data_IF_036432096810
#
_entry.id   IF_036432096810
#
_cell.length_a   1.000
_cell.length_b   1.000
_cell.length_c   1.000
_cell.angle_alpha   90.00
_cell.angle_beta   90.00
_cell.angle_gamma   90.00
#
_symmetry.space_group_name_H-M   'P 1'
#
loop_
_entity.id
_entity.type
_entity.pdbx_description
1 polymer ?
#
# COMPACT_ATOMS: atom_id res chain seq x y z
N UNK A 1 3.49 -64.28 -55.62
CA UNK A 1 4.22 -63.07 -55.11
C UNK A 1 3.51 -61.64 -54.84
N UNK A 2 3.16 -61.02 -54.23
CA UNK A 2 2.95 -59.53 -53.77
C UNK A 2 4.06 -58.63 -54.10
N UNK A 3 3.98 -57.21 -54.19
CA UNK A 3 2.66 -56.48 -53.76
C UNK A 3 2.60 -55.09 -55.44
N UNK A 4 2.09 -54.21 -55.14
CA UNK A 4 1.91 -53.08 -55.73
C UNK A 4 0.53 -51.98 -55.78
N UNK A 5 -0.17 -52.09 -54.61
CA UNK A 5 -1.50 -51.34 -54.73
C UNK A 5 -1.34 -50.07 -54.40
N UNK A 6 -1.29 -48.88 -55.30
CA UNK A 6 -1.82 -47.44 -54.93
C UNK A 6 -3.44 -46.82 -54.81
N UNK A 7 -3.94 -46.93 -54.03
CA UNK A 7 -5.16 -46.20 -53.88
C UNK A 7 -5.42 -45.36 -53.10
N UNK A 8 -5.50 -43.99 -54.27
CA UNK A 8 -5.89 -42.72 -53.76
C UNK A 8 -7.50 -43.02 -53.52
N UNK A 9 -7.93 -42.34 -52.35
CA UNK A 9 -9.33 -42.38 -52.46
C UNK A 9 -9.67 -40.63 -51.71
N UNK A 10 -10.49 -39.88 -51.75
CA UNK A 10 -10.51 -38.90 -51.00
C UNK A 10 -11.48 -38.62 -49.87
N UNK A 11 -11.59 -36.95 -49.53
CA UNK A 11 -13.04 -36.98 -49.35
C UNK A 11 -13.10 -36.47 -47.52
N UNK A 12 -13.15 -35.16 -46.93
CA UNK A 12 -13.62 -34.62 -45.84
C UNK A 12 -13.83 -35.25 -44.68
N UNK A 13 -13.02 -34.00 -43.42
CA UNK A 13 -13.20 -33.85 -42.58
C UNK A 13 -12.61 -32.72 -41.88
N UNK A 14 -12.27 -31.70 -41.92
CA UNK A 14 -12.27 -30.04 -41.32
C UNK A 14 -13.11 -29.36 -41.24
N UNK A 15 -14.31 -29.43 -41.56
CA UNK A 15 -15.12 -28.39 -41.10
C UNK A 15 -15.48 -28.93 -39.72
N UNK A 16 -15.52 -27.24 -38.86
CA UNK A 16 -16.18 -27.13 -37.17
C UNK A 16 -14.86 -27.57 -36.36
N UNK A 17 -13.95 -27.11 -35.63
CA UNK A 17 -13.96 -26.17 -34.30
C UNK A 17 -12.81 -24.74 -34.47
N UNK A 18 -12.96 -23.70 -34.67
CA UNK A 18 -12.15 -22.58 -34.30
C UNK A 18 -13.36 -21.52 -34.80
N UNK A 19 -14.23 -20.85 -34.30
CA UNK A 19 -14.85 -19.88 -33.66
C UNK A 19 -14.98 -19.86 -32.02
N UNK A 20 -14.75 -18.26 -31.49
CA UNK A 20 -14.48 -17.67 -30.33
C UNK A 20 -13.34 -17.59 -29.64
N UNK A 21 -12.43 -17.25 -29.09
CA UNK A 21 -12.72 -15.60 -28.94
C UNK A 21 -11.52 -14.51 -28.99
N UNK A 22 -11.32 -13.65 -29.70
CA UNK A 22 -10.97 -12.60 -29.58
C UNK A 22 -10.10 -11.94 -30.62
N UNK A 23 -11.21 -11.07 -31.57
CA UNK A 23 -11.00 -10.52 -32.63
C UNK A 23 -9.92 -9.08 -32.23
N UNK A 24 -8.57 -9.71 -32.46
CA UNK A 24 -7.85 -8.33 -32.45
C UNK A 24 -7.51 -8.20 -34.46
N UNK A 25 -8.29 -7.85 -35.06
CA UNK A 25 -7.74 -7.72 -36.23
C UNK A 25 -5.98 -6.88 -36.46
N UNK A 26 -5.47 -7.85 -36.80
CA UNK A 26 -3.53 -7.18 -36.75
C UNK A 26 -3.72 -7.75 -38.23
N UNK A 27 -3.51 -6.55 -39.46
CA UNK A 27 -2.71 -6.52 -40.07
C UNK A 27 -3.42 -5.26 -41.67
N UNK A 28 -3.09 -4.19 -40.99
CA UNK A 28 -2.98 -3.18 -42.12
C UNK A 28 -1.56 -2.56 -42.48
N UNK A 29 -1.27 -2.31 -43.94
CA UNK A 29 -0.11 -1.20 -43.63
C UNK A 29 -0.09 -0.36 -43.47
N UNK A 30 0.78 0.53 -42.83
CA UNK A 30 0.29 1.93 -42.22
C UNK A 30 -0.21 2.66 -42.15
N UNK A 31 -0.89 3.44 -41.04
CA UNK A 31 -1.94 4.70 -41.09
C UNK A 31 -1.11 5.66 -40.78
N UNK A 32 -0.70 6.59 -42.09
CA UNK A 32 -0.17 7.77 -42.39
C UNK A 32 -1.48 8.79 -41.55
N UNK A 33 -1.33 9.30 -40.81
CA UNK A 33 -1.74 10.36 -40.04
C UNK A 33 -2.53 10.02 -38.86
N UNK A 34 -2.02 10.76 -37.60
CA UNK A 34 -2.58 10.93 -36.37
C UNK A 34 -4.07 11.69 -36.97
N UNK A 35 -5.40 11.29 -36.90
CA UNK A 35 -5.99 11.71 -37.75
C UNK A 35 -6.82 12.65 -36.71
N UNK A 36 -6.06 13.18 -35.43
CA UNK A 36 -6.77 14.78 -34.66
C UNK A 36 -7.46 14.67 -33.88
N UNK A 37 -8.49 13.08 -33.87
CA UNK A 37 -9.37 12.53 -32.63
C UNK A 37 -9.00 12.26 -31.39
N UNK A 38 -7.55 11.26 -31.40
CA UNK A 38 -7.30 11.23 -30.44
C UNK A 38 -6.32 11.91 -29.37
N UNK A 39 -6.23 13.81 -29.73
CA UNK A 39 -5.45 14.67 -29.20
C UNK A 39 -5.96 15.18 -27.53
N UNK A 40 -7.56 15.23 -27.98
CA UNK A 40 -8.60 15.35 -26.41
C UNK A 40 -8.55 13.82 -25.29
N UNK A 41 -7.81 12.81 -25.63
CA UNK A 41 -8.03 11.45 -25.45
C UNK A 41 -6.87 11.41 -24.63
N UNK A 42 -5.80 11.78 -25.18
CA UNK A 42 -4.50 12.08 -25.27
C UNK A 42 -3.40 12.72 -23.91
N UNK A 43 -4.16 13.86 -24.42
CA UNK A 43 -4.36 15.01 -23.37
C UNK A 43 -5.15 15.09 -22.23
N UNK A 44 -6.28 13.65 -22.05
CA UNK A 44 -6.76 13.49 -20.50
C UNK A 44 -5.85 12.36 -19.85
N UNK A 45 -5.61 11.43 -20.80
CA UNK A 45 -4.77 10.26 -20.11
C UNK A 45 -3.54 10.65 -20.10
N UNK A 46 -2.56 11.12 -20.34
CA UNK A 46 -1.42 11.17 -20.07
C UNK A 46 -1.28 12.38 -18.38
N UNK A 47 -1.95 13.47 -18.02
CA UNK A 47 -1.99 14.14 -17.22
C UNK A 47 -1.96 12.99 -15.46
N UNK A 48 -3.75 11.89 -15.84
CA UNK A 48 -3.75 11.30 -15.28
C UNK A 48 -2.84 10.03 -15.03
N UNK A 49 -1.98 9.68 -15.86
CA UNK A 49 -0.93 9.06 -15.16
C UNK A 49 0.00 9.31 -14.71
N UNK A 50 0.59 10.78 -14.79
CA UNK A 50 1.05 10.83 -13.91
C UNK A 50 1.03 11.75 -12.80
N UNK A 51 -0.67 11.76 -12.63
CA UNK A 51 -0.76 12.32 -11.11
C UNK A 51 -0.81 10.96 -10.15
N UNK A 52 -1.37 10.25 -10.92
CA UNK A 52 -0.82 8.61 -10.25
C UNK A 52 0.23 8.36 -9.94
N UNK A 53 0.98 8.50 -10.82
CA UNK A 53 2.75 8.10 -10.16
C UNK A 53 3.07 8.90 -9.42
N UNK A 54 2.73 10.35 -9.66
CA UNK A 54 3.42 11.50 -8.14
C UNK A 54 2.99 10.81 -7.07
N UNK A 55 1.25 10.16 -7.17
CA UNK A 55 0.93 9.74 -5.79
C UNK A 55 1.94 8.78 -5.12
N UNK A 56 1.71 7.85 -5.75
CA UNK A 56 2.63 6.60 -5.90
C UNK A 56 3.92 6.92 -4.86
N UNK A 57 4.59 7.53 -5.60
CA UNK A 57 6.02 8.24 -5.21
C UNK A 57 5.77 8.99 -3.29
N UNK A 58 4.72 9.59 -3.30
CA UNK A 58 4.28 10.37 -2.39
C UNK A 58 4.55 9.19 -1.10
N UNK A 59 2.97 7.98 -1.32
CA UNK A 59 2.92 7.07 -1.02
C UNK A 59 4.21 6.22 -0.39
N UNK A 60 4.83 5.99 -1.41
CA UNK A 60 6.19 4.57 -1.27
C UNK A 60 7.20 5.90 0.00
N UNK A 61 7.51 7.14 -0.10
CA UNK A 61 7.98 7.95 0.76
C UNK A 61 7.44 7.56 2.26
N UNK A 62 6.04 7.97 2.18
CA UNK A 62 5.77 7.74 3.61
C UNK A 62 5.81 6.33 4.25
N UNK A 63 5.45 5.42 3.41
CA UNK A 63 5.95 3.98 3.58
C UNK A 63 7.65 3.66 4.88
N UNK A 64 7.98 4.62 3.90
CA UNK A 64 10.19 4.44 4.39
C UNK A 64 9.91 5.25 5.32
N UNK A 65 9.41 6.50 5.51
CA UNK A 65 9.08 7.00 6.91
C UNK A 65 8.54 5.56 7.95
N UNK A 66 7.42 5.31 7.53
CA UNK A 66 6.82 4.42 8.50
C UNK A 66 7.68 3.16 9.00
N UNK A 67 8.30 2.57 8.17
CA UNK A 67 9.26 1.42 8.37
C UNK A 67 10.08 1.61 8.98
N UNK A 68 10.64 2.96 9.25
CA UNK A 68 11.73 3.16 9.69
C UNK A 68 11.06 3.40 11.76
N UNK A 69 10.37 4.22 11.46
CA UNK A 69 9.36 4.32 12.81
C UNK A 69 9.17 2.83 13.28
N UNK A 70 8.33 2.31 12.35
CA UNK A 70 8.28 0.98 12.54
C UNK A 70 9.11 -0.01 13.91
N UNK A 71 10.24 -0.25 12.79
CA UNK A 71 12.26 -1.26 13.12
C UNK A 71 12.22 0.07 14.71
N UNK A 72 11.98 1.27 14.57
CA UNK A 72 12.42 1.76 16.05
C UNK A 72 11.08 1.15 17.36
N UNK A 73 10.02 0.94 16.79
CA UNK A 73 9.55 0.39 17.94
C UNK A 73 9.61 -1.21 18.16
N UNK A 74 10.19 -1.94 17.06
CA UNK A 74 10.33 -3.35 17.10
C UNK A 74 11.56 -3.17 17.57
N UNK A 75 12.09 -2.79 17.74
CA UNK A 75 14.14 -3.17 18.54
C UNK A 75 13.80 -2.22 19.33
N UNK A 76 13.23 -1.85 20.35
CA UNK A 76 13.04 -1.15 21.41
C UNK A 76 11.75 -2.78 22.22
N UNK A 77 10.81 -2.96 21.88
CA UNK A 77 10.14 -4.29 22.01
C UNK A 77 10.92 -5.49 22.36
N UNK A 78 11.67 -5.56 21.53
CA UNK A 78 12.83 -6.54 21.00
C UNK A 78 13.58 -6.69 22.63
N UNK A 79 14.34 -5.23 22.23
CA UNK A 79 15.62 -4.97 23.18
C UNK A 79 14.77 -5.21 24.80
N UNK A 80 14.17 -4.31 25.18
CA UNK A 80 12.97 -5.11 26.56
C UNK A 80 12.48 -6.67 26.94
N UNK A 81 12.33 -7.39 25.61
CA UNK A 81 11.51 -9.01 26.15
C UNK A 81 12.95 -9.48 26.08
N UNK A 82 13.96 -9.31 25.45
CA UNK A 82 15.20 -9.82 25.63
C UNK A 82 16.74 -9.70 26.68
N UNK A 83 15.90 -8.51 27.28
CA UNK A 83 16.50 -8.01 28.35
C UNK A 83 18.15 -7.94 27.90
N UNK A 84 18.18 -6.71 27.06
CA UNK A 84 19.58 -6.38 26.42
C UNK A 84 20.19 -5.43 27.14
N UNK A 85 19.26 -4.59 27.78
CA UNK A 85 19.16 -3.50 28.85
C UNK A 85 18.61 -3.87 29.98
N UNK A 86 19.08 -3.20 31.21
CA UNK A 86 18.41 -3.10 32.19
C UNK A 86 17.09 -2.31 32.01
N UNK A 87 15.73 -2.60 32.65
CA UNK A 87 14.46 -1.69 32.35
C UNK A 87 14.54 0.09 32.86
N UNK A 88 15.70 -0.07 33.37
CA UNK A 88 16.08 1.39 33.64
C UNK A 88 16.63 2.34 32.96
N UNK A 89 17.03 1.43 31.86
CA UNK A 89 17.85 2.32 30.63
C UNK A 89 16.46 2.13 29.19
N UNK A 90 16.04 0.96 29.15
CA UNK A 90 15.04 0.99 28.22
C UNK A 90 13.69 0.15 29.11
N UNK A 91 12.65 1.21 29.21
CA UNK A 91 11.53 0.63 30.03
C UNK A 91 10.74 -0.33 28.95
N UNK A 92 9.73 -0.84 29.77
CA UNK A 92 9.06 -1.68 29.12
C UNK A 92 7.92 -1.10 28.10
N UNK A 93 7.58 -1.44 26.76
CA UNK A 93 6.74 -1.12 26.14
C UNK A 93 5.60 -0.85 26.45
N UNK A 94 4.55 0.34 26.02
CA UNK A 94 3.14 0.54 26.42
C UNK A 94 2.47 -0.45 25.70
N UNK A 95 1.41 -0.93 26.14
CA UNK A 95 0.13 -1.65 25.32
C UNK A 95 -0.25 -1.15 23.99
N UNK A 96 -0.11 -0.25 23.73
CA UNK A 96 -0.21 0.41 22.18
C UNK A 96 0.76 0.19 21.49
N UNK A 97 1.59 -0.64 21.77
CA UNK A 97 3.15 -1.10 20.59
C UNK A 97 3.10 -1.92 20.13
N UNK A 98 2.10 -3.04 20.46
CA UNK A 98 2.35 -4.43 20.57
C UNK A 98 1.06 -4.52 19.14
N UNK A 99 0.33 -4.35 19.35
CA UNK A 99 -0.89 -4.05 18.49
C UNK A 99 -0.72 -3.07 16.83
N UNK A 100 0.62 -1.97 17.36
CA UNK A 100 1.12 -1.01 16.66
C UNK A 100 1.93 -2.07 15.63
N UNK A 101 2.72 -2.55 15.97
CA UNK A 101 3.36 -3.83 15.18
C UNK A 101 2.80 -4.38 14.20
N UNK A 102 1.27 -4.74 14.10
CA UNK A 102 0.51 -4.95 13.09
C UNK A 102 0.45 -3.87 12.28
N UNK A 103 0.87 -2.82 12.20
CA UNK A 103 0.35 -1.33 11.09
C UNK A 103 1.56 -1.79 9.63
N UNK A 104 1.98 -2.66 9.62
CA UNK A 104 3.19 -3.35 8.50
C UNK A 104 2.21 -3.68 7.56
N UNK A 105 1.14 -4.42 7.74
CA UNK A 105 0.37 -4.63 7.12
C UNK A 105 -0.99 -4.40 5.98
N UNK A 106 -0.86 -3.17 6.45
CA UNK A 106 -1.68 -1.87 5.86
C UNK A 106 -0.46 -1.56 4.64
N UNK A 107 0.78 -1.14 4.64
CA UNK A 107 1.62 -0.73 3.95
C UNK A 107 1.92 -1.83 3.37
N UNK A 108 2.25 -3.05 3.41
CA UNK A 108 2.48 -4.03 2.68
C UNK A 108 1.47 -4.18 1.55
N UNK A 109 0.02 -4.12 1.91
CA UNK A 109 -1.31 -4.24 0.77
C UNK A 109 -0.93 -3.47 0.20
N UNK A 110 -0.44 -1.72 1.29
CA UNK A 110 -0.74 -0.60 -0.29
C UNK A 110 0.30 -0.99 -1.18
N UNK A 111 1.50 -1.12 -0.85
CA UNK A 111 2.26 -1.46 -1.62
C UNK A 111 2.31 -2.96 -2.74
N UNK A 112 1.44 -3.62 -2.27
CA UNK A 112 1.30 -4.68 -3.61
C UNK A 112 0.07 -4.33 -4.77
N UNK A 113 -0.68 -3.34 -4.06
CA UNK A 113 -1.88 -2.56 -4.87
C UNK A 113 -1.22 -1.78 -6.09
N UNK A 114 0.19 -1.28 -6.08
CA UNK A 114 0.53 -0.27 -6.86
C UNK A 114 1.20 -1.11 -7.75
N UNK A 115 1.87 -2.07 -8.14
CA UNK A 115 1.92 -2.25 -9.76
C UNK A 115 0.85 -2.80 -10.61
N UNK A 116 -0.20 -3.16 -9.84
CA UNK A 116 -1.22 -3.63 -10.85
C UNK A 116 -2.50 -2.48 -10.61
N UNK A 117 -2.31 -1.41 -10.11
CA UNK A 117 -3.39 -0.38 -9.92
C UNK A 117 -4.25 -1.16 -9.14
N UNK A 118 -4.60 -2.51 -8.59
CA UNK A 118 -5.40 -3.19 -7.83
C UNK A 118 -6.47 -2.46 -6.64
N UNK A 119 -7.28 -1.91 -7.28
CA UNK A 119 -8.38 -0.93 -6.34
C UNK A 119 -8.29 -1.92 -4.47
N UNK A 120 -9.23 -2.60 -4.92
CA UNK A 120 -9.11 -3.96 -3.87
C UNK A 120 -8.18 -3.93 -2.94
N UNK A 121 -6.84 -4.02 -3.50
CA UNK A 121 -5.90 -4.16 -1.92
C UNK A 121 -5.99 -2.85 -1.89
N UNK A 122 -5.52 -1.59 -2.25
CA UNK A 122 -5.90 -0.02 -1.98
C UNK A 122 -6.90 -0.02 -0.58
N UNK A 123 -8.23 -0.49 -1.34
CA UNK A 123 -9.45 -0.32 -0.41
C UNK A 123 -9.21 -0.86 0.78
N UNK A 124 -8.68 -2.75 0.97
CA UNK A 124 -8.44 -3.34 1.95
C UNK A 124 -7.07 -2.57 3.01
N UNK A 125 -5.87 -1.64 2.04
CA UNK A 125 -4.99 -1.10 3.02
C UNK A 125 -5.30 -0.36 3.58
N UNK A 126 -6.76 0.76 2.66
CA UNK A 126 -7.28 1.66 3.74
C UNK A 126 -7.76 1.66 5.28
N UNK A 127 -8.60 0.73 4.85
CA UNK A 127 -9.51 -0.36 6.48
C UNK A 127 -8.50 -0.63 7.20
N UNK A 128 -7.67 -1.05 7.00
CA UNK A 128 -6.48 -1.72 7.78
C UNK A 128 -5.94 -0.97 8.08
N UNK A 129 -5.52 -0.15 7.43
CA UNK A 129 -4.74 1.12 8.16
C UNK A 129 -5.47 2.24 8.96
N UNK A 130 -6.47 2.22 8.89
CA UNK A 130 -7.54 2.67 10.43
C UNK A 130 -7.64 1.91 11.82
N UNK A 131 -7.40 0.10 11.10
CA UNK A 131 -7.53 -0.44 12.69
C UNK A 131 -6.37 -0.77 12.57
N UNK A 132 -5.23 -0.60 12.32
CA UNK A 132 -3.92 -1.12 12.74
C UNK A 132 -2.71 -0.25 13.20
N UNK A 133 -3.08 0.67 12.30
CA UNK A 133 -2.11 2.03 12.40
C UNK A 133 -3.01 3.46 13.12
N UNK A 134 -3.91 3.56 12.33
CA UNK A 134 -4.78 4.65 13.61
C UNK A 134 -5.00 4.07 15.35
N UNK A 135 -5.99 3.06 14.76
CA UNK A 135 -6.52 2.93 16.33
C UNK A 135 -5.76 2.59 17.42
N UNK A 136 -4.41 2.18 17.46
CA UNK A 136 -3.62 1.72 17.94
C UNK A 136 -2.62 3.28 18.99
N UNK A 137 -2.66 4.01 17.73
CA UNK A 137 -2.20 5.64 18.58
C UNK A 137 -2.99 6.39 19.09
N UNK A 138 -4.53 6.27 18.92
CA UNK A 138 -5.04 7.01 19.71
C UNK A 138 -5.87 6.03 20.88
N UNK A 139 -5.40 4.25 21.16
CA UNK A 139 -5.52 3.84 22.47
C UNK A 139 -4.13 4.64 23.10
N UNK A 140 -2.99 4.75 22.74
CA UNK A 140 -1.82 5.07 23.07
C UNK A 140 -1.68 6.00 23.59
N UNK A 141 -2.23 7.10 22.84
CA UNK A 141 -2.72 8.62 23.43
C UNK A 141 -3.24 8.77 24.66
N UNK A 142 -4.14 7.90 24.78
CA UNK A 142 -5.64 7.53 26.32
C UNK A 142 -4.67 6.84 26.89
N UNK A 143 -3.67 5.78 26.79
CA UNK A 143 -2.70 5.30 27.73
C UNK A 143 -2.16 5.58 28.62
N UNK A 144 -1.10 6.69 27.72
CA UNK A 144 0.16 7.37 28.01
C UNK A 144 -0.40 8.54 29.08
N UNK A 145 -1.67 9.37 28.71
CA UNK A 145 -2.23 10.50 29.34
C UNK A 145 -2.13 10.78 30.95
N UNK A 146 -2.64 9.98 31.97
CA UNK A 146 -2.80 9.88 32.90
C UNK A 146 -0.68 9.87 33.71
N UNK A 147 0.25 9.31 32.92
CA UNK A 147 1.54 9.22 32.85
C UNK A 147 2.49 10.27 32.32
N UNK A 148 1.48 11.20 31.72
CA UNK A 148 1.83 12.54 31.27
C UNK A 148 2.19 13.64 32.54
N UNK A 149 0.13 13.54 32.82
CA UNK A 149 -0.01 14.22 33.95
C UNK A 149 0.69 13.87 34.97
N UNK A 150 1.25 13.23 35.22
CA UNK A 150 2.18 12.96 36.54
C UNK A 150 3.31 14.01 36.16
N UNK A 151 4.04 13.49 34.74
CA UNK A 151 5.32 14.13 34.56
C UNK A 151 4.98 15.79 34.59
N UNK A 152 3.84 16.04 33.78
CA UNK A 152 3.87 17.57 33.92
C UNK A 152 3.49 18.44 34.96
N UNK A 153 2.71 17.89 35.44
CA UNK A 153 2.42 18.51 36.78
C UNK A 153 2.89 18.43 38.04
N UNK A 154 3.70 17.20 38.13
CA UNK A 154 4.54 16.82 39.13
C UNK A 154 5.82 16.43 39.03
N UNK A 155 6.62 16.86 38.16
CA UNK A 155 7.56 16.02 37.67
C UNK A 155 8.00 14.90 37.91
N UNK A 156 7.39 14.13 38.05
CA UNK A 156 7.38 12.76 38.29
C UNK A 156 7.44 11.88 37.00
N UNK A 157 9.29 11.18 36.75
CA UNK A 157 8.56 10.22 35.93
C UNK A 157 9.14 8.82 36.29
N UNK A 158 8.72 7.81 36.03
CA UNK A 158 8.44 6.26 36.42
C UNK A 158 9.46 5.26 35.17
N UNK A 159 9.16 6.10 34.08
CA UNK A 159 9.76 4.78 32.99
C UNK A 159 11.00 5.62 31.94
N UNK A 160 11.74 5.67 31.83
CA UNK A 160 12.87 5.91 31.28
C UNK A 160 13.13 5.81 29.52
N UNK A 161 13.67 6.30 28.88
CA UNK A 161 14.56 5.62 27.72
C UNK A 161 15.23 6.60 27.48
N UNK A 162 16.34 5.66 27.41
CA UNK A 162 18.04 5.99 27.33
C UNK A 162 18.18 7.77 28.15
N UNK A 163 17.73 7.81 29.28
CA UNK A 163 17.97 8.42 30.42
C UNK A 163 16.47 9.87 30.16
N UNK A 164 15.88 9.84 29.35
CA UNK A 164 14.79 10.80 28.98
C UNK A 164 13.35 10.15 29.34
N UNK A 165 12.33 10.55 29.91
CA UNK A 165 10.82 10.49 30.47
C UNK A 165 10.48 9.63 28.98
N UNK A 166 10.12 8.34 29.07
CA UNK A 166 9.44 7.16 27.88
C UNK A 166 8.16 8.32 27.09
N UNK A 167 7.71 8.50 28.37
CA UNK A 167 5.82 9.20 27.69
C UNK A 167 6.70 10.27 26.97
N UNK A 168 7.33 11.00 26.95
CA UNK A 168 7.26 12.53 25.96
C UNK A 168 8.34 11.85 24.96
N UNK A 169 9.27 10.97 24.79
CA UNK A 169 9.88 10.56 23.41
C UNK A 169 8.71 9.47 22.77
N UNK A 170 7.67 8.68 23.28
CA UNK A 170 6.75 8.42 22.69
C UNK A 170 5.77 8.96 22.14
N UNK A 171 5.21 10.06 23.04
CA UNK A 171 4.41 11.08 22.16
C UNK A 171 4.96 11.68 21.28
N UNK A 172 6.24 12.00 21.28
CA UNK A 172 6.85 12.79 20.13
C UNK A 172 7.07 11.92 18.74
N UNK A 173 7.15 10.59 19.26
CA UNK A 173 7.21 9.59 18.20
C UNK A 173 5.87 9.29 17.46
N UNK A 174 4.85 9.00 18.22
CA UNK A 174 3.26 9.12 18.24
C UNK A 174 2.57 10.10 17.14
N UNK A 175 2.79 11.46 17.42
CA UNK A 175 2.63 12.98 16.94
C UNK A 175 3.26 12.27 15.38
N UNK A 176 4.45 11.89 15.28
CA UNK A 176 5.04 11.74 13.94
C UNK A 176 4.30 11.09 12.94
N UNK A 177 3.76 9.55 13.85
CA UNK A 177 3.52 8.75 13.11
C UNK A 177 1.70 8.90 12.80
N UNK A 178 1.10 9.72 13.85
CA UNK A 178 -0.33 10.38 13.33
C UNK A 178 -0.20 10.92 11.96
N UNK A 179 0.91 11.92 11.38
CA UNK A 179 1.21 12.42 10.94
C UNK A 179 1.08 11.90 9.12
N UNK A 180 2.42 10.79 9.51
CA UNK A 180 2.52 9.76 8.43
C UNK A 180 1.55 9.17 8.06
N UNK A 181 0.64 8.51 9.33
CA UNK A 181 -0.72 7.71 8.37
C UNK A 181 -1.35 8.58 8.06
N UNK A 182 -2.02 9.83 8.48
CA UNK A 182 -2.94 10.98 7.74
C UNK A 182 -2.36 11.03 6.43
N UNK A 183 -1.13 11.34 5.78
CA UNK A 183 -0.43 11.87 4.83
C UNK A 183 -0.62 10.15 3.89
N UNK A 184 -0.66 9.07 4.59
CA UNK A 184 -0.70 7.58 3.97
C UNK A 184 -1.92 7.44 3.28
N UNK A 185 -3.21 7.95 4.24
CA UNK A 185 -4.21 7.86 3.84
C UNK A 185 -5.18 8.68 3.01
N UNK A 186 -4.54 9.91 3.58
CA UNK A 186 -5.06 11.33 2.22
C UNK A 186 -4.61 10.67 0.54
N UNK A 187 -3.11 10.43 0.74
CA UNK A 187 -2.88 10.37 -0.79
C UNK A 187 -3.43 8.77 -1.03
N UNK A 188 -3.56 7.79 -0.82
CA UNK A 188 -3.88 6.69 -0.98
C UNK A 188 -5.35 6.95 -1.61
N UNK A 189 -6.60 7.41 -0.53
CA UNK A 189 -7.79 8.03 -1.04
C UNK A 189 -7.67 8.94 -2.59
N UNK A 190 -6.85 9.55 -2.46
CA UNK A 190 -7.04 11.05 -3.54
C UNK A 190 -6.31 9.63 -5.33
N UNK A 191 -4.82 8.65 -4.70
CA UNK A 191 -5.46 8.02 -5.78
C UNK A 191 -6.01 6.67 -6.05
N UNK A 192 -6.72 6.47 -4.92
CA UNK A 192 -8.29 5.17 -5.33
C UNK A 192 -9.17 6.47 -6.13
N UNK A 193 -9.48 7.66 -6.47
CA UNK A 193 -10.46 8.01 -6.55
C UNK A 193 -9.85 8.53 -8.20
N UNK A 194 -8.74 8.27 -7.97
CA UNK A 194 -7.75 8.43 -9.75
C UNK A 194 -8.07 7.29 -10.66
N UNK A 195 -7.79 6.03 -9.86
CA UNK A 195 -8.29 5.09 -10.76
C UNK A 195 -9.63 4.27 -11.25
N UNK A 196 -10.12 5.10 -9.87
CA UNK A 196 -11.69 4.74 -10.30
C UNK A 196 -12.36 5.78 -11.27
N UNK A 197 -11.93 7.04 -11.44
CA UNK A 197 -12.40 7.69 -12.48
C UNK A 197 -11.77 7.13 -14.01
N UNK A 198 -10.23 6.60 -14.14
CA UNK A 198 -9.96 6.14 -15.24
C UNK A 198 -10.20 4.61 -15.38
N UNK A 199 -10.61 3.98 -14.30
CA UNK A 199 -11.47 2.95 -14.98
C UNK A 199 -12.94 2.93 -15.55
N UNK A 200 -13.66 3.78 -14.64
CA UNK A 200 -15.26 4.63 -15.53
C UNK A 200 -15.00 5.24 -16.86
N UNK A 201 -14.09 6.22 -16.87
CA UNK A 201 -13.90 6.18 -18.27
C UNK A 201 -13.76 5.39 -19.46
N UNK A 202 -13.20 4.22 -19.21
CA UNK A 202 -12.47 3.01 -20.31
C UNK A 202 -13.89 2.08 -20.08
N UNK A 203 -14.71 2.29 -19.69
CA UNK A 203 -16.08 1.57 -19.51
C UNK A 203 -17.27 2.52 -20.00
N UNK A 204 -16.83 3.53 -20.26
CA UNK A 204 -18.41 4.70 -21.10
C UNK A 204 -17.64 4.32 -22.77
N UNK A 205 -16.55 4.26 -23.17
CA UNK A 205 -16.43 4.06 -24.47
C UNK A 205 -16.49 2.48 -24.45
#
# INVERSE_FOLDING_TARGET
MLPGIGSSFPVTLKKERKQEAVMTSRAGPRAAGTDGSDFKHREKVAPQYQMSASLKSEIKKLTVVHLVIWLLIASQVTIAHFKLYSHDVVAMPYQWEYPYLLSLLPSLLSSLAMPKNNISYLVISMISAGLFSVAPLIFGAMEMFPVAQQLYRHGKAYRFIFGFSAVSVMYLLMVIAIQVHAGQIYYSKKLLDAWFDSTQEKKKK
#
